data_IF_559747904719
#
_entry.id   IF_559747904719
#
_cell.length_a   1.000
_cell.length_b   1.000
_cell.length_c   1.000
_cell.angle_alpha   90.00
_cell.angle_beta   90.00
_cell.angle_gamma   90.00
#
_symmetry.space_group_name_H-M   'P 1'
#
loop_
_entity.id
_entity.type
_entity.pdbx_description
1 polymer ?
#
# COMPACT_ATOMS: atom_id res chain seq x y z
N UNK A 1 -0.32 8.13 -20.65
CA UNK A 1 0.77 7.95 -19.67
C UNK A 1 1.07 7.72 -18.34
N UNK A 2 0.62 8.97 -17.33
CA UNK A 2 1.01 9.18 -16.04
C UNK A 2 0.46 7.76 -15.46
N UNK A 3 -0.91 7.23 -15.29
CA UNK A 3 -1.00 5.86 -14.57
C UNK A 3 -0.39 4.72 -14.81
N UNK A 4 0.26 4.31 -15.48
CA UNK A 4 1.61 3.79 -15.83
C UNK A 4 2.93 4.33 -15.60
N UNK A 5 3.37 5.36 -15.83
CA UNK A 5 4.23 5.45 -14.88
C UNK A 5 4.15 5.49 -13.28
N UNK A 6 3.07 5.89 -12.88
CA UNK A 6 2.73 5.65 -11.86
C UNK A 6 2.37 4.33 -11.08
N UNK A 7 2.69 3.34 -11.82
CA UNK A 7 1.91 1.86 -11.69
C UNK A 7 3.55 1.37 -11.63
N UNK A 8 4.22 1.77 -12.59
CA UNK A 8 5.79 1.30 -12.73
C UNK A 8 6.45 1.42 -11.46
N UNK A 9 6.24 2.96 -11.39
CA UNK A 9 7.15 3.29 -10.26
C UNK A 9 6.70 2.89 -8.80
N UNK A 10 5.59 2.55 -8.78
CA UNK A 10 5.04 1.52 -7.58
C UNK A 10 5.88 0.02 -7.77
N UNK A 11 5.97 -0.47 -8.41
CA UNK A 11 5.87 -1.76 -8.88
C UNK A 11 7.35 -1.81 -8.38
N UNK A 12 8.28 -1.15 -8.89
CA UNK A 12 9.92 -1.00 -8.72
C UNK A 12 9.91 -0.56 -7.03
N UNK A 13 9.34 0.15 -6.79
CA UNK A 13 9.47 0.38 -5.40
C UNK A 13 9.55 -0.63 -4.55
N UNK A 14 8.34 -1.45 -4.47
CA UNK A 14 7.44 -2.51 -3.41
C UNK A 14 8.21 -4.08 -4.34
N UNK A 15 8.84 -3.57 -5.48
CA UNK A 15 9.96 -5.08 -5.56
C UNK A 15 11.18 -4.86 -5.21
N UNK A 16 11.86 -3.81 -5.06
CA UNK A 16 12.99 -3.21 -4.91
C UNK A 16 13.16 -3.63 -3.10
N UNK A 17 12.09 -2.90 -2.56
CA UNK A 17 11.89 -3.12 -0.70
C UNK A 17 11.41 -4.79 -0.83
N UNK A 18 11.33 -5.72 -1.53
CA UNK A 18 10.33 -6.83 -1.20
C UNK A 18 11.83 -7.86 -1.70
N UNK A 19 12.62 -7.37 -2.69
CA UNK A 19 13.93 -7.56 -2.22
C UNK A 19 15.15 -7.43 -1.60
N UNK A 20 14.77 -6.82 -0.93
CA UNK A 20 15.79 -6.25 0.39
C UNK A 20 16.05 -7.90 1.05
N UNK A 21 14.53 -8.03 1.64
CA UNK A 21 14.34 -8.75 3.07
C UNK A 21 14.94 -10.35 3.00
N UNK A 22 15.13 -10.28 4.03
CA UNK A 22 16.24 -11.60 4.22
C UNK A 22 14.98 -12.81 4.78
N UNK A 23 14.86 -13.02 3.51
CA UNK A 23 13.41 -14.50 3.81
C UNK A 23 13.50 -15.34 4.69
N UNK A 24 14.81 -15.52 5.18
CA UNK A 24 15.39 -16.84 6.11
C UNK A 24 14.79 -16.18 7.64
N UNK A 25 14.81 -14.70 7.73
CA UNK A 25 14.28 -14.28 9.10
C UNK A 25 12.94 -14.34 8.99
N UNK A 26 12.27 -13.80 7.41
CA UNK A 26 11.08 -13.71 7.55
C UNK A 26 9.94 -15.17 8.14
N UNK A 27 10.93 -16.24 7.90
CA UNK A 27 10.51 -17.58 8.57
C UNK A 27 10.83 -18.03 10.00
N UNK A 28 11.60 -17.37 10.68
CA UNK A 28 11.59 -17.33 11.96
C UNK A 28 10.55 -16.27 12.88
N UNK A 29 10.74 -15.24 11.97
CA UNK A 29 9.89 -14.17 12.61
C UNK A 29 8.25 -14.44 12.04
N UNK A 30 7.84 -15.27 11.76
CA UNK A 30 5.96 -15.92 11.64
C UNK A 30 5.93 -15.86 12.73
N UNK A 31 6.66 -16.64 13.77
CA UNK A 31 6.18 -17.17 15.23
C UNK A 31 5.96 -16.27 16.21
N UNK A 32 6.02 -14.79 15.81
CA UNK A 32 6.05 -13.47 16.09
C UNK A 32 4.65 -13.04 15.33
N UNK A 33 3.12 -14.11 15.47
CA UNK A 33 2.00 -13.73 14.79
C UNK A 33 1.28 -12.98 15.48
N UNK A 34 1.14 -12.66 17.13
CA UNK A 34 0.59 -11.88 17.78
C UNK A 34 0.87 -10.27 17.14
N UNK A 35 2.17 -9.88 16.47
CA UNK A 35 2.43 -8.66 16.05
C UNK A 35 1.82 -8.71 14.70
N UNK A 36 1.59 -8.84 13.93
CA UNK A 36 1.50 -9.49 12.99
C UNK A 36 -0.02 -9.17 12.85
N UNK A 37 -1.51 -10.29 13.69
CA UNK A 37 -2.21 -10.08 13.58
C UNK A 37 -3.03 -9.07 14.37
N UNK A 38 -1.88 -8.15 15.16
CA UNK A 38 -2.53 -6.76 16.06
C UNK A 38 -2.45 -5.96 14.88
N UNK A 39 -1.24 -5.89 13.94
CA UNK A 39 -1.05 -4.88 13.13
C UNK A 39 -2.13 -4.63 11.73
N UNK A 40 -2.51 -5.75 11.30
CA UNK A 40 -3.78 -6.44 10.34
C UNK A 40 -5.03 -5.63 10.94
N UNK A 41 -5.07 -6.02 12.25
CA UNK A 41 -6.64 -6.08 12.77
C UNK A 41 -6.27 -4.16 12.96
N UNK A 42 -5.80 -2.80 13.28
CA UNK A 42 -5.23 -1.70 13.09
C UNK A 42 -5.15 -1.38 11.88
N UNK A 43 -4.53 -1.90 10.77
CA UNK A 43 -4.78 -1.69 9.70
C UNK A 43 -6.14 -1.66 8.50
N UNK A 44 -6.97 -2.94 8.90
CA UNK A 44 -8.16 -2.79 8.10
C UNK A 44 -9.29 -2.80 9.65
N UNK A 45 -9.11 -2.91 10.52
CA UNK A 45 -10.49 -2.24 11.34
C UNK A 45 -10.61 -1.53 11.37
N UNK A 46 -9.47 -0.80 12.68
CA UNK A 46 -9.20 0.68 12.92
C UNK A 46 -9.17 1.94 12.27
N UNK A 47 -8.32 1.51 11.55
CA UNK A 47 -7.75 2.76 10.66
C UNK A 47 -8.82 3.39 9.48
N UNK A 48 -9.57 2.61 9.06
CA UNK A 48 -10.69 2.14 8.03
C UNK A 48 -12.07 2.92 9.10
N UNK A 49 -12.29 2.48 9.96
CA UNK A 49 -13.23 3.29 11.01
C UNK A 49 -12.42 4.65 11.16
N UNK A 50 -11.69 4.76 11.63
CA UNK A 50 -11.10 6.10 11.96
C UNK A 50 -11.47 7.20 10.50
N UNK A 51 -11.09 6.85 9.46
CA UNK A 51 -11.53 7.25 8.02
C UNK A 51 -13.22 8.05 7.84
N UNK A 52 -13.88 6.81 8.72
CA UNK A 52 -15.21 6.74 8.43
C UNK A 52 -15.56 7.47 9.00
N UNK A 53 -15.15 7.67 10.64
CA UNK A 53 -15.50 8.53 12.04
C UNK A 53 -15.45 10.05 11.36
N UNK A 54 -13.93 10.30 11.03
CA UNK A 54 -13.44 11.86 10.27
C UNK A 54 -14.86 12.01 9.40
N UNK A 55 -15.28 11.37 8.11
CA UNK A 55 -16.08 11.28 6.95
C UNK A 55 -17.27 12.05 7.55
N UNK A 56 -17.81 11.33 8.72
CA UNK A 56 -19.47 11.61 9.41
C UNK A 56 -19.21 13.03 9.88
N UNK A 57 -17.96 12.76 10.92
CA UNK A 57 -17.95 14.49 12.07
C UNK A 57 -17.94 15.50 11.09
N UNK A 58 -16.80 15.61 9.90
CA UNK A 58 -17.00 16.40 9.48
C UNK A 58 -17.38 16.96 8.15
N UNK A 59 -18.52 15.87 7.80
CA UNK A 59 -19.46 16.13 6.91
C UNK A 59 -18.86 16.35 5.53
N UNK A 60 -17.94 15.45 5.24
CA UNK A 60 -17.16 15.78 4.09
C UNK A 60 -18.00 15.28 2.55
N UNK A 61 -17.40 16.04 1.79
CA UNK A 61 -18.23 15.59 0.63
C UNK A 61 -18.11 14.43 -0.33
N UNK A 62 -18.73 13.48 -0.42
CA UNK A 62 -18.76 12.28 -1.41
C UNK A 62 -16.72 11.87 -2.37
N UNK A 63 -16.91 12.92 -3.25
CA UNK A 63 -15.09 12.95 -3.22
C UNK A 63 -14.41 12.77 -2.73
N UNK A 64 -14.17 13.63 -1.53
CA UNK A 64 -12.93 13.81 -0.44
C UNK A 64 -13.18 12.25 0.48
N UNK A 65 -14.48 12.00 0.86
CA UNK A 65 -14.99 11.04 1.90
C UNK A 65 -14.16 9.30 1.14
N UNK A 66 -15.06 9.63 0.10
CA UNK A 66 -14.65 8.71 -0.28
C UNK A 66 -12.69 8.38 -0.49
N UNK A 67 -12.37 9.13 -1.27
CA UNK A 67 -10.77 9.19 -1.11
C UNK A 67 -10.12 9.46 -0.13
N UNK A 68 -10.81 9.51 1.21
CA UNK A 68 -10.10 9.27 2.54
C UNK A 68 -10.79 7.58 3.14
N UNK A 69 -11.41 7.07 2.73
CA UNK A 69 -11.70 5.76 2.71
C UNK A 69 -11.01 4.91 1.67
N UNK A 70 -10.69 5.17 0.62
CA UNK A 70 -9.83 4.01 0.00
C UNK A 70 -8.32 4.33 0.05
N UNK A 71 -7.74 5.39 1.15
CA UNK A 71 -6.45 5.90 1.55
C UNK A 71 -6.68 5.04 2.66
N UNK A 72 -7.45 4.97 3.61
CA UNK A 72 -7.46 4.15 4.95
C UNK A 72 -7.98 2.83 5.30
N UNK A 73 -8.37 2.41 4.62
CA UNK A 73 -8.29 0.87 3.64
C UNK A 73 -7.68 0.29 2.95
N UNK A 74 -6.22 0.68 2.37
CA UNK A 74 -5.43 0.33 1.65
C UNK A 74 -4.47 -0.36 2.18
N UNK A 75 -3.68 -1.63 2.02
CA UNK A 75 -2.57 -1.71 2.73
C UNK A 75 -1.49 -0.99 3.26
N UNK A 76 -0.36 -1.96 4.35
CA UNK A 76 0.45 -0.95 4.53
C UNK A 76 1.43 -0.70 3.25
N UNK A 77 2.31 0.53 3.23
CA UNK A 77 2.60 1.16 2.25
C UNK A 77 4.52 0.98 2.22
N UNK A 78 5.25 0.53 1.82
CA UNK A 78 6.62 0.26 1.52
C UNK A 78 7.87 1.04 2.38
N UNK A 79 7.43 2.78 2.56
CA UNK A 79 7.83 3.62 3.60
C UNK A 79 7.37 3.05 5.00
N UNK A 80 6.83 2.11 5.49
CA UNK A 80 6.47 1.61 6.75
C UNK A 80 7.83 1.49 7.04
N UNK A 81 8.62 0.60 6.30
CA UNK A 81 9.35 -0.77 5.96
C UNK A 81 11.36 0.48 6.26
N UNK A 82 10.30 1.35 5.35
CA UNK A 82 11.99 2.43 5.53
C UNK A 82 12.13 3.43 6.80
N UNK A 83 11.13 3.75 7.14
CA UNK A 83 10.98 3.94 8.56
C UNK A 83 11.37 2.84 9.66
N UNK A 84 11.02 1.77 9.51
CA UNK A 84 11.72 1.12 10.41
C UNK A 84 13.44 0.81 10.22
N UNK A 85 13.87 0.72 9.23
CA UNK A 85 15.22 0.20 8.93
C UNK A 85 15.95 2.01 9.64
N UNK A 86 15.30 3.19 9.24
CA UNK A 86 16.09 4.66 9.96
C UNK A 86 15.93 4.75 11.26
N UNK A 87 15.16 4.40 12.21
CA UNK A 87 15.03 4.25 13.55
C UNK A 87 15.25 2.58 13.98
N UNK A 88 15.99 1.78 13.29
CA UNK A 88 16.52 0.44 13.99
C UNK A 88 15.43 -0.24 14.37
N UNK A 89 13.96 -0.20 13.91
CA UNK A 89 13.39 -0.90 14.28
C UNK A 89 13.22 -2.44 13.56
N UNK A 90 12.41 -3.31 13.83
CA UNK A 90 12.35 -4.69 13.35
C UNK A 90 11.85 -4.61 11.74
N UNK A 91 12.65 -4.08 10.79
CA UNK A 91 12.58 -4.11 9.82
C UNK A 91 11.84 -5.39 8.85
N UNK A 92 12.14 -6.91 9.61
CA UNK A 92 12.04 -7.97 9.00
C UNK A 92 10.35 -7.93 9.45
N UNK A 93 9.64 -7.79 11.00
CA UNK A 93 8.22 -7.55 11.15
C UNK A 93 7.58 -6.94 10.10
N UNK A 94 8.08 -5.47 9.70
CA UNK A 94 7.25 -4.46 8.93
C UNK A 94 6.86 -5.43 7.70
N UNK A 95 8.17 -5.98 7.09
CA UNK A 95 7.93 -6.16 5.65
C UNK A 95 6.79 -7.35 5.87
N UNK A 96 7.22 -8.66 6.82
CA UNK A 96 5.97 -9.69 7.41
C UNK A 96 4.42 -8.94 7.23
N UNK A 97 4.30 -7.93 7.92
CA UNK A 97 3.52 -7.62 7.77
C UNK A 97 2.33 -6.68 6.65
N UNK A 98 3.75 -6.11 5.86
CA UNK A 98 3.53 -5.32 4.51
C UNK A 98 3.26 -6.51 3.46
N UNK A 99 3.65 -7.97 3.63
CA UNK A 99 3.55 -8.56 2.74
C UNK A 99 2.48 -9.19 3.19
N UNK A 100 1.45 -9.53 4.55
CA UNK A 100 0.93 -10.17 4.80
C UNK A 100 -0.14 -9.12 4.62
N UNK A 101 -0.40 -7.94 4.93
CA UNK A 101 -1.65 -6.55 3.96
C UNK A 101 -1.82 -6.63 3.24
N UNK A 102 -1.02 -6.79 1.66
CA UNK A 102 -1.09 -6.58 0.79
C UNK A 102 -1.86 -8.11 0.71
N UNK A 103 -1.48 -9.37 0.94
CA UNK A 103 -2.32 -10.50 0.61
C UNK A 103 -3.70 -10.41 1.16
N UNK A 104 -3.58 -9.56 2.30
CA UNK A 104 -5.31 -9.69 3.00
C UNK A 104 -6.00 -8.28 2.10
N UNK A 105 -5.37 -7.79 1.49
CA UNK A 105 -5.88 -6.11 0.96
C UNK A 105 -7.55 -6.59 -0.29
N UNK A 106 -6.35 -7.66 -0.94
CA UNK A 106 -7.63 -7.76 -2.26
C UNK A 106 -8.82 -8.59 -1.41
N UNK A 107 -9.11 -9.11 -0.40
CA UNK A 107 -10.59 -8.92 -0.32
C UNK A 107 -10.82 -7.63 0.90
N UNK A 108 -10.17 -7.30 2.18
CA UNK A 108 -10.21 -6.65 2.91
C UNK A 108 -10.91 -5.13 2.23
N UNK A 109 -9.79 -4.80 1.49
CA UNK A 109 -10.12 -3.01 0.81
C UNK A 109 -11.68 -3.06 0.10
N UNK A 110 -11.70 -3.91 -0.94
CA UNK A 110 -13.31 -3.49 -1.44
C UNK A 110 -14.13 -4.00 -0.94
N UNK A 111 -14.50 -4.99 0.44
CA UNK A 111 -14.99 -5.09 1.51
C UNK A 111 -15.19 -4.11 2.22
N UNK A 112 -14.04 -3.27 3.19
CA UNK A 112 -14.07 -1.93 3.64
C UNK A 112 -14.62 -1.41 3.09
N UNK A 113 -14.61 -0.83 1.37
CA UNK A 113 -14.56 0.35 0.41
C UNK A 113 -16.02 0.06 0.19
N UNK A 114 -16.72 -0.93 -0.05
CA UNK A 114 -18.12 -1.39 0.00
C UNK A 114 -18.73 -0.93 1.21
N UNK A 115 -18.61 -1.52 2.32
CA UNK A 115 -19.07 -0.94 3.46
C UNK A 115 -19.08 0.13 3.89
N UNK A 116 -18.10 0.90 4.16
CA UNK A 116 -17.71 2.48 4.79
C UNK A 116 -18.57 3.46 4.00
N UNK A 117 -18.31 3.02 2.93
CA UNK A 117 -19.06 4.14 1.23
C UNK A 117 -20.63 4.10 1.33
N UNK A 118 -21.08 2.87 1.66
CA UNK A 118 -22.70 2.70 1.74
C UNK A 118 -23.03 2.96 3.54
N UNK A 119 -22.60 2.86 4.52
CA UNK A 119 -22.56 3.59 5.25
C UNK A 119 -22.52 4.78 5.75
N UNK A 120 -21.48 5.46 5.29
CA UNK A 120 -21.18 6.89 4.96
C UNK A 120 -22.31 7.91 4.13
N UNK A 121 -22.41 7.44 3.18
CA UNK A 121 -23.30 8.10 1.65
C UNK A 121 -24.76 7.24 1.33
N UNK A 122 -24.57 6.58 1.65
CA UNK A 122 -26.01 5.45 1.48
C UNK A 122 -26.27 4.87 -0.22
N UNK A 123 -24.94 5.05 -0.92
CA UNK A 123 -24.98 4.63 -2.14
C UNK A 123 -23.62 3.81 -2.26
N UNK A 124 -23.38 2.54 -3.19
CA UNK A 124 -22.41 2.26 -3.20
C UNK A 124 -21.73 2.95 -4.04
N UNK A 125 -20.34 3.13 -4.23
CA UNK A 125 -20.06 4.42 -4.84
C UNK A 125 -19.42 3.72 -6.33
N UNK A 126 -19.62 4.37 -7.16
CA UNK A 126 -19.42 4.12 -9.10
C UNK A 126 -18.00 4.14 -8.84
N UNK A 127 -17.30 2.90 -7.89
CA UNK A 127 -15.51 2.56 -8.13
C UNK A 127 -15.95 1.70 -9.00
N UNK A 128 -14.34 2.30 -10.20
CA UNK A 128 -13.87 1.24 -11.42
C UNK A 128 -13.32 0.04 -10.14
N UNK A 129 -14.22 -1.14 -10.02
CA UNK A 129 -13.87 -2.17 -9.34
C UNK A 129 -12.46 -2.71 -10.17
N UNK A 130 -12.72 -2.47 -11.25
CA UNK A 130 -11.19 -3.35 -12.23
C UNK A 130 -10.03 -2.43 -11.75
N UNK A 131 -10.08 -1.00 -11.92
CA UNK A 131 -9.15 -0.58 -11.51
C UNK A 131 -8.31 -0.89 -10.09
N UNK A 132 -9.26 -0.81 -8.87
CA UNK A 132 -8.72 -1.24 -8.08
C UNK A 132 -7.72 -2.64 -7.66
N UNK A 133 -8.91 -3.67 -8.17
CA UNK A 133 -8.55 -5.12 -8.36
C UNK A 133 -7.26 -5.09 -8.91
N UNK A 134 -6.74 -4.46 -10.45
CA UNK A 134 -5.93 -4.50 -10.75
C UNK A 134 -4.60 -3.87 -10.37
N UNK A 135 -4.78 -2.96 -9.71
CA UNK A 135 -3.91 -1.88 -8.77
C UNK A 135 -3.36 -3.02 -7.55
N UNK A 136 -4.38 -3.58 -7.07
CA UNK A 136 -3.60 -4.25 -5.44
C UNK A 136 -2.92 -5.80 -6.33
N UNK A 137 -3.45 -6.44 -7.63
CA UNK A 137 -2.64 -7.33 -8.34
C UNK A 137 -1.46 -6.92 -9.09
N UNK A 138 -1.38 -5.60 -9.07
CA UNK A 138 0.15 -5.35 -9.60
C UNK A 138 0.91 -5.24 -8.56
N UNK A 139 0.66 -4.54 -7.47
CA UNK A 139 1.20 -4.45 -5.88
C UNK A 139 1.79 -5.79 -5.30
N UNK A 140 0.73 -6.86 -5.94
CA UNK A 140 1.12 -8.39 -5.06
C UNK A 140 2.19 -8.50 -6.17
N UNK A 141 2.10 -8.18 -7.06
CA UNK A 141 2.85 -9.04 -8.25
C UNK A 141 4.14 -8.49 -7.56
N UNK A 142 4.42 -7.54 -7.87
CA UNK A 142 5.69 -6.55 -7.07
C UNK A 142 6.53 -7.23 -6.09
N UNK A 143 5.07 -7.65 -4.97
CA UNK A 143 6.26 -7.98 -3.53
C UNK A 143 6.71 -9.57 -4.29
N UNK A 144 5.36 -10.35 -4.84
CA UNK A 144 5.96 -11.68 -4.86
C UNK A 144 7.62 -11.74 -5.98
N UNK A 145 7.56 -11.10 -7.15
CA UNK A 145 8.83 -10.73 -7.55
C UNK A 145 9.93 -10.07 -7.15
N UNK A 146 9.83 -9.48 -6.18
CA UNK A 146 10.92 -9.22 -5.01
C UNK A 146 11.42 -10.02 -4.02
N UNK A 147 10.40 -10.90 -3.43
CA UNK A 147 10.77 -11.67 -2.14
C UNK A 147 11.46 -13.16 -2.95
N UNK A 148 11.30 -13.59 -4.58
CA UNK A 148 11.55 -14.74 -5.37
C UNK A 148 13.01 -14.15 -5.42
N UNK A 149 13.09 -13.07 -5.48
CA UNK A 149 14.77 -12.13 -5.97
C UNK A 149 15.61 -12.67 -4.85
N UNK A 150 15.09 -11.88 -3.62
CA UNK A 150 15.40 -11.82 -2.40
C UNK A 150 16.37 -13.68 -1.61
N UNK A 151 15.13 -14.78 -2.32
CA UNK A 151 15.49 -15.61 -2.22
C UNK A 151 16.56 -16.46 -3.18
N UNK A 152 16.51 -16.23 -4.41
CA UNK A 152 17.57 -16.61 -5.22
C UNK A 152 18.76 -16.36 -5.37
N UNK A 153 18.79 -14.87 -4.88
CA UNK A 153 19.64 -14.16 -5.18
C UNK A 153 20.21 -12.81 -4.08
N UNK A 154 20.53 -13.91 -3.10
CA UNK A 154 20.68 -12.44 -1.43
C UNK A 154 22.20 -11.53 -2.03
N UNK A 155 22.64 -11.95 -2.75
CA UNK A 155 23.66 -10.74 -2.89
C UNK A 155 23.15 -9.61 -3.88
N UNK A 156 22.16 -9.86 -4.06
CA UNK A 156 21.60 -8.00 -4.85
C UNK A 156 20.64 -7.51 -3.84
N UNK A 157 20.38 -7.91 -2.90
CA UNK A 157 19.45 -7.22 -1.54
C UNK A 157 19.88 -5.66 -1.98
N UNK A 158 21.49 -5.50 -1.20
CA UNK A 158 21.55 -4.17 -1.47
C UNK A 158 21.62 -3.54 -2.44
N UNK A 159 21.71 -3.93 -3.58
CA UNK A 159 21.31 -3.01 -5.17
C UNK A 159 19.65 -2.82 -5.20
N UNK A 160 19.00 -3.66 -4.64
CA UNK A 160 17.65 -3.95 -4.70
C UNK A 160 17.08 -3.07 -3.98
N UNK A 161 17.70 -2.65 -3.12
CA UNK A 161 17.28 -1.92 -1.82
C UNK A 161 17.44 -0.04 -2.23
N UNK A 162 18.75 0.13 -2.91
CA UNK A 162 19.33 1.48 -3.21
C UNK A 162 18.16 1.36 -4.84
N UNK A 163 17.52 0.64 -5.53
CA UNK A 163 16.96 0.71 -6.50
C UNK A 163 15.39 1.03 -6.11
N UNK A 164 14.58 0.66 -5.58
CA UNK A 164 13.45 1.23 -4.40
C UNK A 164 13.07 2.26 -3.52
N UNK A 165 14.81 2.52 -3.13
CA UNK A 165 14.88 3.89 -2.69
C UNK A 165 14.40 5.15 -3.37
N UNK A 166 14.91 5.10 -4.81
CA UNK A 166 15.45 5.47 -5.68
C UNK A 166 13.56 5.80 -6.65
N UNK A 167 13.05 4.62 -6.94
CA UNK A 167 12.13 4.45 -7.22
C UNK A 167 10.55 4.84 -6.28
N UNK A 168 10.97 4.82 -4.93
CA UNK A 168 10.02 5.76 -3.99
C UNK A 168 9.96 7.13 -3.63
N UNK A 169 11.70 7.89 -4.29
CA UNK A 169 12.15 9.21 -4.17
C UNK A 169 11.57 9.88 -5.50
N UNK A 170 11.26 9.05 -6.50
CA UNK A 170 10.56 9.28 -7.98
C UNK A 170 9.01 8.95 -7.80
N UNK A 171 8.83 8.16 -7.30
CA UNK A 171 7.17 8.06 -7.07
C UNK A 171 6.57 9.81 -6.37
N UNK A 172 7.32 10.00 -5.34
CA UNK A 172 6.99 10.91 -4.35
C UNK A 172 7.03 12.98 -5.88
N UNK A 173 8.33 12.52 -6.37
CA UNK A 173 8.82 13.88 -7.30
C UNK A 173 7.43 13.95 -8.35
N UNK A 174 7.09 12.37 -8.91
CA UNK A 174 6.18 12.74 -9.98
C UNK A 174 4.81 12.76 -9.30
N UNK A 175 4.56 12.50 -7.97
CA UNK A 175 3.37 12.91 -7.22
C UNK A 175 3.08 14.04 -7.15
N UNK A 176 3.64 15.14 -6.65
CA UNK A 176 3.87 16.35 -6.58
C UNK A 176 3.95 17.23 -7.80
N UNK A 177 4.57 16.70 -8.95
CA UNK A 177 4.24 17.25 -10.54
C UNK A 177 3.10 16.67 -10.93
N UNK A 178 2.33 16.32 -10.77
CA UNK A 178 1.07 15.27 -11.15
C UNK A 178 -0.19 16.43 -10.04
N UNK A 179 0.61 16.71 -9.02
CA UNK A 179 -0.75 17.64 -8.07
C UNK A 179 -0.68 19.27 -8.79
N UNK A 180 0.93 19.76 -9.35
CA UNK A 180 0.78 20.94 -9.71
C UNK A 180 0.50 20.92 -10.66
N UNK A 181 -0.42 20.36 -11.75
CA UNK A 181 -0.89 20.37 -13.07
C UNK A 181 -2.48 20.76 -12.93
N UNK A 182 -2.24 22.11 -13.09
CA UNK A 182 -3.71 22.91 -12.66
C UNK A 182 -5.16 22.05 -13.24
N UNK A 183 -5.43 21.29 -13.89
CA UNK A 183 -6.34 20.27 -13.88
C UNK A 183 -6.75 19.59 -12.96
N UNK A 184 -7.99 19.35 -12.69
CA UNK A 184 -8.57 18.82 -11.34
C UNK A 184 -8.09 16.98 -11.62
N UNK A 185 -7.80 16.53 -10.14
CA UNK A 185 -7.45 15.22 -10.12
C UNK A 185 -7.97 13.43 -10.58
N UNK A 186 -9.74 14.16 -10.72
CA UNK A 186 -10.54 13.29 -11.40
C UNK A 186 -10.78 13.45 -13.08
N UNK A 187 -10.12 14.66 -13.34
CA UNK A 187 -10.13 14.74 -15.31
C UNK A 187 -9.11 14.04 -15.36
N UNK A 188 -7.82 13.61 -14.48
CA UNK A 188 -6.78 13.32 -15.20
C UNK A 188 -6.86 11.97 -15.18
N UNK A 189 -7.08 11.10 -15.99
CA UNK A 189 -7.11 9.87 -16.53
C UNK A 189 -6.26 8.66 -15.61
N UNK A 190 -6.37 8.82 -14.37
CA UNK A 190 -5.80 7.23 -13.28
C UNK A 190 -6.55 7.00 -13.47
#
# INVERSE_FOLDING_TARGET
LVPVAAQTLLFGLLTGMSASVDTGMLRDRFRRYCGIVLGLSCQFMLLPLCGFATTKLFGLEPVFGITLLAVTSSPGGAYSNWWCSLFNADLALSVAMTTCSTLVSIGLTPLNMALYTTLAYGKAPNLNWWKLLSSIGVAMLAILTGLSISHLCPSWRNRCNVFGNVAGLGLITFSIFVSSSDEPIWDKGL
#
